data_IF_540320183138
#
_entry.id   IF_540320183138
#
_cell.length_a   1.000
_cell.length_b   1.000
_cell.length_c   1.000
_cell.angle_alpha   90.00
_cell.angle_beta   90.00
_cell.angle_gamma   90.00
#
_symmetry.space_group_name_H-M   'P 1'
#
loop_
_entity.id
_entity.type
_entity.pdbx_description
1 polymer ?
#
# COMPACT_ATOMS: atom_id res chain seq x y z
N UNK A 1 2.29 13.69 22.13
CA UNK A 1 2.39 12.36 21.36
C UNK A 1 2.86 12.41 19.93
N UNK A 2 4.09 12.08 19.47
CA UNK A 2 5.15 12.19 18.57
C UNK A 2 3.91 11.37 17.54
N UNK A 3 3.93 11.65 15.68
CA UNK A 3 3.34 11.18 14.74
C UNK A 3 4.29 10.89 13.58
N UNK A 4 5.01 9.68 13.56
CA UNK A 4 5.40 9.21 11.90
C UNK A 4 4.39 9.17 10.92
N UNK A 5 4.90 9.73 9.67
CA UNK A 5 4.74 9.89 8.70
C UNK A 5 5.26 9.20 7.42
N UNK A 6 6.81 9.55 7.76
CA UNK A 6 7.71 8.92 6.73
C UNK A 6 8.30 7.57 6.88
N UNK A 7 7.90 7.03 8.30
CA UNK A 7 8.89 5.49 8.10
C UNK A 7 7.72 5.07 6.71
N UNK A 8 8.50 3.64 6.67
CA UNK A 8 8.12 2.70 6.02
C UNK A 8 8.22 1.56 6.49
N UNK A 9 6.99 0.46 6.01
CA UNK A 9 6.91 -0.84 6.93
C UNK A 9 8.13 -1.28 6.99
N UNK A 10 8.74 -1.32 6.07
CA UNK A 10 11.01 -2.02 5.83
C UNK A 10 11.56 -1.27 6.67
N UNK A 11 10.84 -0.45 7.60
CA UNK A 11 12.04 0.65 7.95
C UNK A 11 11.77 0.48 9.56
N UNK A 12 11.06 -0.16 9.93
CA UNK A 12 10.60 -0.22 11.21
C UNK A 12 11.53 -1.17 11.74
N UNK A 13 12.05 -2.63 11.34
CA UNK A 13 12.98 -3.26 11.99
C UNK A 13 14.19 -2.89 12.08
N UNK A 14 14.74 -1.26 11.57
CA UNK A 14 15.83 -0.91 11.63
C UNK A 14 15.97 0.23 12.76
N UNK A 15 14.87 -0.11 13.60
CA UNK A 15 14.56 0.87 14.96
C UNK A 15 14.62 -0.01 16.23
N UNK A 16 15.41 -1.20 16.03
CA UNK A 16 16.00 -2.44 17.02
C UNK A 16 17.17 -2.09 17.69
N UNK A 17 16.71 -2.09 19.15
CA UNK A 17 17.98 -1.73 20.31
C UNK A 17 18.38 -3.03 20.05
N UNK A 18 20.28 -3.19 20.27
CA UNK A 18 20.37 -4.00 20.95
C UNK A 18 19.94 -4.62 22.20
N UNK A 19 19.19 -5.74 22.22
CA UNK A 19 18.73 -6.36 23.32
C UNK A 19 17.25 -6.29 22.93
N UNK A 20 16.63 -6.67 21.62
CA UNK A 20 15.27 -6.74 21.11
C UNK A 20 14.21 -5.96 21.34
N UNK A 21 14.93 -4.55 21.86
CA UNK A 21 13.54 -3.47 22.01
C UNK A 21 13.50 -2.72 21.10
N UNK A 22 12.32 -2.54 20.43
CA UNK A 22 11.87 -1.80 19.00
C UNK A 22 11.87 -0.64 19.88
N UNK A 23 12.21 0.76 19.49
CA UNK A 23 12.16 1.97 19.70
C UNK A 23 10.79 2.35 19.26
N UNK A 24 10.17 2.05 18.41
CA UNK A 24 8.51 1.97 17.95
C UNK A 24 7.39 1.93 18.76
N UNK A 25 7.81 0.91 19.75
CA UNK A 25 6.68 -0.11 20.07
C UNK A 25 6.02 1.51 21.53
N UNK A 26 4.67 1.38 21.30
CA UNK A 26 3.87 2.55 22.13
C UNK A 26 3.94 3.79 20.91
N UNK A 27 4.40 3.75 19.38
CA UNK A 27 4.75 4.95 18.71
C UNK A 27 3.63 5.22 18.15
N UNK A 28 2.74 6.89 17.74
CA UNK A 28 1.76 6.77 16.93
C UNK A 28 2.98 7.14 15.45
N UNK A 29 2.43 5.62 14.54
CA UNK A 29 2.36 5.92 13.27
C UNK A 29 1.23 6.01 12.27
N UNK A 30 1.51 6.49 10.72
CA UNK A 30 -0.20 6.92 9.83
C UNK A 30 0.94 5.98 8.73
N UNK A 31 0.49 5.34 7.82
CA UNK A 31 0.85 4.01 7.04
C UNK A 31 0.11 4.40 5.88
N UNK A 32 -0.39 4.59 4.79
CA UNK A 32 -0.62 4.21 3.63
C UNK A 32 -1.15 2.63 2.58
N UNK A 33 -0.03 1.61 3.69
CA UNK A 33 -0.31 0.68 3.51
C UNK A 33 -0.17 -0.16 4.92
N UNK A 34 -0.50 -1.38 4.59
CA UNK A 34 0.20 -2.47 5.48
C UNK A 34 -0.28 -3.88 5.01
N UNK A 35 0.85 -4.83 5.27
CA UNK A 35 0.87 -6.58 4.89
C UNK A 35 -0.05 -6.82 5.32
N UNK A 36 -0.30 -6.35 6.94
CA UNK A 36 -1.26 -7.01 7.76
C UNK A 36 -2.97 -6.58 7.39
N UNK A 37 -3.21 -5.96 6.28
CA UNK A 37 -4.36 -5.51 6.04
C UNK A 37 -5.45 -6.73 5.33
N UNK A 38 -6.30 -7.18 5.84
CA UNK A 38 -6.91 -8.41 5.36
C UNK A 38 -8.21 -8.28 4.45
N UNK A 39 -7.33 -7.55 3.07
CA UNK A 39 -8.38 -7.99 1.76
C UNK A 39 -8.08 -8.55 0.77
N UNK A 40 -8.84 -9.49 -0.16
CA UNK A 40 -9.03 -10.83 -0.70
C UNK A 40 -7.90 -9.76 -1.90
N UNK A 41 -7.69 -8.52 -2.09
CA UNK A 41 -6.57 -7.73 -3.29
C UNK A 41 -5.17 -7.72 -2.48
N UNK A 42 -5.18 -7.79 -1.18
CA UNK A 42 -3.67 -7.64 -0.35
C UNK A 42 -3.21 -9.30 -0.58
N UNK A 43 -4.40 -10.54 -0.05
CA UNK A 43 -3.80 -11.15 -0.24
C UNK A 43 -3.41 -11.85 -1.85
N UNK A 44 -3.83 -11.59 -2.96
CA UNK A 44 -3.43 -12.04 -4.02
C UNK A 44 -2.27 -11.17 -4.13
N UNK A 45 -1.95 -9.73 -3.40
CA UNK A 45 -0.46 -9.01 -4.01
C UNK A 45 0.20 -9.87 -3.60
N UNK A 46 0.37 -9.92 -1.97
CA UNK A 46 1.19 -10.77 -1.11
C UNK A 46 2.13 -12.13 -1.84
N UNK A 47 0.56 -12.91 -2.52
CA UNK A 47 0.79 -14.40 -3.05
C UNK A 47 2.20 -13.53 -4.49
N UNK A 48 1.66 -12.93 -5.02
CA UNK A 48 2.20 -12.56 -6.11
C UNK A 48 3.95 -11.79 -5.61
N UNK A 49 3.65 -10.82 -4.58
CA UNK A 49 5.05 -10.94 -4.11
C UNK A 49 5.88 -11.70 -3.88
N UNK A 50 5.74 -12.77 -3.43
CA UNK A 50 6.53 -14.00 -3.03
C UNK A 50 6.98 -14.89 -3.99
N UNK A 51 5.83 -15.21 -5.12
CA UNK A 51 6.32 -15.58 -5.74
C UNK A 51 7.28 -15.10 -6.79
N UNK A 52 7.57 -13.99 -6.79
CA UNK A 52 8.62 -12.57 -7.62
C UNK A 52 9.83 -12.67 -6.60
N UNK A 53 9.90 -12.52 -5.58
CA UNK A 53 10.82 -12.08 -4.40
C UNK A 53 11.07 -13.16 -3.55
N UNK A 54 10.34 -14.15 -3.17
CA UNK A 54 10.17 -15.19 -1.97
C UNK A 54 9.74 -14.40 -0.80
N UNK A 55 9.40 -15.38 0.48
CA UNK A 55 8.47 -15.07 1.44
C UNK A 55 9.40 -14.46 2.62
N UNK A 56 10.53 -13.88 2.43
CA UNK A 56 11.35 -13.12 3.29
C UNK A 56 11.14 -11.95 2.68
N UNK A 57 11.01 -11.15 1.69
CA UNK A 57 11.26 -10.02 0.89
C UNK A 57 10.18 -9.13 1.38
N UNK A 58 10.65 -7.87 2.28
CA UNK A 58 9.54 -7.03 3.14
C UNK A 58 9.00 -6.26 2.22
N UNK A 59 7.68 -6.56 2.14
CA UNK A 59 6.60 -5.39 1.39
C UNK A 59 6.63 -4.03 1.98
N UNK A 60 6.28 -3.39 0.84
CA UNK A 60 6.15 -1.80 1.79
C UNK A 60 5.35 -0.95 0.75
N UNK A 61 4.77 0.23 1.75
CA UNK A 61 3.80 0.90 0.40
C UNK A 61 4.29 1.49 -0.75
N UNK A 62 5.53 1.67 -0.92
CA UNK A 62 5.89 2.19 -2.36
C UNK A 62 5.82 0.86 -2.99
N UNK A 63 6.02 0.13 -2.95
CA UNK A 63 5.55 -1.43 -3.60
C UNK A 63 3.97 -1.80 -3.69
N UNK A 64 3.22 -1.51 -3.28
CA UNK A 64 1.84 -1.54 -3.01
C UNK A 64 0.78 -0.59 -3.85
N UNK A 65 2.03 1.19 -3.97
CA UNK A 65 1.41 2.10 -4.59
C UNK A 65 1.84 1.69 -6.19
N UNK A 66 3.22 1.30 -6.93
CA UNK A 66 3.50 1.13 -7.85
C UNK A 66 2.63 -0.12 -8.35
N UNK A 67 2.24 -1.05 -7.91
CA UNK A 67 1.42 -2.37 -7.69
C UNK A 67 -0.14 -1.83 -8.45
N UNK A 68 -0.67 -1.01 -7.33
CA UNK A 68 -1.90 -0.47 -7.81
C UNK A 68 -2.10 0.43 -8.85
N UNK A 69 -0.96 1.47 -9.07
CA UNK A 69 -1.34 2.84 -10.24
C UNK A 69 -0.89 1.83 -11.88
N UNK A 70 -0.14 0.56 -11.79
CA UNK A 70 0.06 -0.57 -12.82
C UNK A 70 -1.14 -0.70 -13.12
N UNK A 71 -2.04 -2.12 -12.10
CA UNK A 71 -3.10 -2.69 -11.84
C UNK A 71 -4.31 -1.75 -12.36
N UNK A 72 -4.56 -0.11 -12.05
CA UNK A 72 -5.22 0.46 -12.39
C UNK A 72 -5.84 0.92 -13.49
N UNK A 73 -4.14 0.78 -13.70
CA UNK A 73 -3.68 2.03 -15.75
C UNK A 73 -4.52 0.62 -16.63
N UNK A 74 -4.02 -0.52 -16.26
CA UNK A 74 -4.16 -1.87 -17.16
C UNK A 74 -5.94 -2.31 -16.97
N UNK A 75 -6.72 -2.08 -15.93
CA UNK A 75 -7.92 -2.41 -15.74
C UNK A 75 -8.89 -1.12 -16.87
N UNK A 76 -8.11 0.15 -16.36
CA UNK A 76 -9.05 0.91 -16.80
C UNK A 76 -8.67 1.14 -18.88
N UNK A 77 -7.19 0.56 -19.20
CA UNK A 77 -7.49 0.39 -20.77
C UNK A 77 -8.08 -0.59 -21.21
N UNK A 78 -8.20 -1.70 -20.51
CA UNK A 78 -9.34 -3.06 -21.38
C UNK A 78 -10.27 -2.68 -20.81
N UNK A 79 -11.18 -1.71 -20.18
CA UNK A 79 -11.87 -1.38 -20.17
C UNK A 79 -12.35 -0.36 -21.03
N UNK A 80 -11.49 0.31 -21.26
CA UNK A 80 -12.12 1.76 -22.56
C UNK A 80 -11.99 1.04 -23.80
N UNK A 81 -11.43 -0.43 -23.93
CA UNK A 81 -10.90 -1.02 -25.32
C UNK A 81 -9.33 -0.53 -26.12
N UNK A 82 -8.41 0.32 -25.18
CA UNK A 82 -7.36 1.42 -26.04
C UNK A 82 -6.18 1.65 -25.03
N UNK A 83 -5.39 2.12 -25.14
CA UNK A 83 -4.28 2.31 -24.40
C UNK A 83 -3.82 4.00 -24.61
N UNK A 84 -4.86 4.96 -25.84
CA UNK A 84 -5.03 5.94 -25.72
C UNK A 84 -5.19 6.62 -24.66
N UNK A 85 -4.43 7.77 -24.00
CA UNK A 85 -4.82 7.97 -22.59
C UNK A 85 -5.66 9.08 -22.56
N UNK A 86 -6.66 9.79 -22.88
CA UNK A 86 -8.08 10.23 -22.95
C UNK A 86 -8.34 9.17 -22.52
N UNK A 87 -8.43 7.83 -23.41
CA UNK A 87 -9.60 7.09 -23.20
C UNK A 87 -9.30 6.18 -21.92
N UNK A 88 -8.11 5.67 -21.21
CA UNK A 88 -7.93 4.64 -20.56
C UNK A 88 -8.00 6.42 -19.67
N UNK A 89 -7.60 7.42 -19.07
CA UNK A 89 -8.03 8.39 -17.75
C UNK A 89 -9.25 9.11 -17.66
N UNK A 90 -10.31 8.60 -18.94
CA UNK A 90 -11.76 8.63 -18.99
C UNK A 90 -12.55 7.36 -17.83
N UNK A 91 -11.79 6.39 -18.57
CA UNK A 91 -12.37 4.74 -17.88
C UNK A 91 -11.64 5.17 -16.35
N UNK A 92 -10.69 6.04 -16.17
CA UNK A 92 -10.14 5.40 -14.75
C UNK A 92 -11.27 6.36 -13.64
N UNK A 93 -11.12 7.82 -14.07
CA UNK A 93 -12.39 8.75 -13.84
C UNK A 93 -13.85 8.25 -13.48
N UNK A 94 -14.14 7.19 -14.10
CA UNK A 94 -15.38 6.83 -14.32
C UNK A 94 -15.37 5.73 -12.89
N UNK A 95 -15.05 5.09 -12.65
CA UNK A 95 -14.87 3.81 -11.69
C UNK A 95 -13.88 3.79 -10.41
N UNK A 96 -13.82 3.58 -9.15
CA UNK A 96 -13.16 3.18 -9.03
C UNK A 96 -12.00 1.49 -8.60
N UNK A 97 -10.80 2.10 -8.14
CA UNK A 97 -10.36 0.27 -8.44
C UNK A 97 -10.13 -0.79 -6.74
N UNK A 98 -9.95 -1.63 -6.97
CA UNK A 98 -10.07 -2.31 -5.28
C UNK A 98 -8.77 -2.93 -5.58
N UNK A 99 -7.51 -1.83 -4.58
CA UNK A 99 -6.00 -1.67 -4.27
C UNK A 99 -5.70 -3.02 -3.24
N UNK A 100 -4.72 -3.34 -2.82
CA UNK A 100 -4.55 -4.01 -1.88
C UNK A 100 -4.48 -3.45 -0.18
N UNK A 101 -4.28 -1.59 -0.52
CA UNK A 101 -4.28 -1.27 0.47
C UNK A 101 -6.37 -0.67 1.03
N UNK A 102 -6.95 -0.92 -0.06
CA UNK A 102 -8.51 -1.01 -0.12
C UNK A 102 -8.59 0.12 -1.22
N UNK A 103 -9.97 0.67 -1.21
CA UNK A 103 -10.81 1.00 -2.34
C UNK A 103 -9.75 2.71 -2.75
N UNK A 104 -9.57 2.61 -3.94
CA UNK A 104 -8.42 3.84 -4.36
C UNK A 104 -9.64 4.60 -5.75
N UNK A 105 -9.75 5.69 -5.85
CA UNK A 105 -10.39 6.40 -6.92
C UNK A 105 -9.39 7.87 -7.00
N UNK A 106 -9.36 7.92 -8.80
CA UNK A 106 -8.54 8.81 -9.19
C UNK A 106 -9.44 10.24 -9.02
N UNK A 107 -9.27 11.11 -8.45
CA UNK A 107 -9.72 12.41 -8.15
C UNK A 107 -9.64 13.55 -9.62
N UNK A 108 -10.54 14.63 -9.22
CA UNK A 108 -10.37 15.55 -10.54
C UNK A 108 -9.04 16.26 -10.41
N UNK A 109 -8.50 16.32 -8.83
CA UNK A 109 -7.07 17.08 -8.83
C UNK A 109 -6.09 16.01 -9.47
N UNK A 110 -6.22 15.24 -10.05
CA UNK A 110 -5.03 14.35 -10.70
C UNK A 110 -4.16 13.45 -9.56
N UNK A 111 -4.86 13.01 -8.41
CA UNK A 111 -4.62 12.72 -7.52
C UNK A 111 -5.57 11.50 -7.06
N UNK A 112 -4.85 10.25 -6.43
CA UNK A 112 -5.67 9.38 -6.32
C UNK A 112 -6.01 9.65 -4.66
N UNK A 113 -7.34 9.18 -4.28
CA UNK A 113 -7.74 8.85 -2.89
C UNK A 113 -7.28 7.95 -2.35
N UNK A 114 -7.00 7.20 -1.45
CA UNK A 114 -6.61 6.08 -0.79
C UNK A 114 -6.67 5.53 0.67
N UNK A 115 -6.73 5.04 1.14
CA UNK A 115 -7.37 4.80 2.87
C UNK A 115 -5.85 4.83 3.40
N UNK A 116 -5.58 5.59 4.88
CA UNK A 116 -4.67 5.33 5.16
C UNK A 116 -4.90 4.95 6.79
N UNK A 117 -3.96 4.33 7.37
CA UNK A 117 -4.44 3.73 8.43
C UNK A 117 -3.38 4.63 9.68
N UNK A 118 -4.17 4.93 10.84
CA UNK A 118 -3.60 5.30 11.95
C UNK A 118 -3.35 4.39 13.25
N UNK A 119 -2.45 4.05 13.52
CA UNK A 119 -2.31 3.26 14.92
C UNK A 119 -1.02 2.92 15.74
N UNK A 120 -1.04 2.03 16.90
CA UNK A 120 0.26 2.28 17.82
C UNK A 120 0.82 0.61 17.09
N UNK A 121 2.41 0.52 16.45
CA UNK A 121 2.84 -0.57 16.36
C UNK A 121 3.01 -1.80 17.51
N UNK A 122 2.71 -2.58 17.52
CA UNK A 122 3.03 -3.89 17.97
C UNK A 122 4.46 -3.92 18.25
N UNK A 123 4.90 -4.90 18.91
CA UNK A 123 6.43 -5.21 19.28
C UNK A 123 7.07 -5.62 18.04
N UNK A 124 6.16 -6.60 17.08
CA UNK A 124 6.99 -6.97 15.36
C UNK A 124 6.78 -5.25 14.60
N UNK A 125 5.71 -4.86 14.68
CA UNK A 125 5.93 -3.59 14.40
C UNK A 125 5.19 -3.77 12.12
N UNK A 126 4.58 -4.99 12.76
CA UNK A 126 3.76 -5.45 11.93
C UNK A 126 2.29 -5.34 11.68
N UNK A 127 1.89 -4.97 12.71
CA UNK A 127 0.06 -4.71 12.89
C UNK A 127 0.25 -3.92 13.77
N UNK A 128 -1.18 -3.19 14.31
CA UNK A 128 -1.54 -2.39 15.26
C UNK A 128 -1.82 -2.64 16.54
#
# INVERSE_FOLDING_TARGET
PVISSSVAEGDIGLFEMPGGRSLLVNQLISLPYLSAAETSANVAFLGSMAEWYGVSHKVVSAMESAYTAVRYWASAAQSANSLGTLGVLQAMWARPFNSPAGVVQLMPSNYVSKPNRLGTLDASGEDF
#
